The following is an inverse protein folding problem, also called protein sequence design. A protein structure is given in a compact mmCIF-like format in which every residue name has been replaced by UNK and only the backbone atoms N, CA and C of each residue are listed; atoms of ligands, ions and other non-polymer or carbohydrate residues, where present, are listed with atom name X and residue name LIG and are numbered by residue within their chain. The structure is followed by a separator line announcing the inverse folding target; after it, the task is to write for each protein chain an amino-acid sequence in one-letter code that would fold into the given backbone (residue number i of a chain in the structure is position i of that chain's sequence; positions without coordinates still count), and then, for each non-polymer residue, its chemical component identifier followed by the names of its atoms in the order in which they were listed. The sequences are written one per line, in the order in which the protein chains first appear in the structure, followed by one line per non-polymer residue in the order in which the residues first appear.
data_IF_498658544559
#
_entry.id   IF_498658544559
#
_cell.length_a   1.000
_cell.length_b   1.000
_cell.length_c   1.000
_cell.angle_alpha   90.00
_cell.angle_beta   90.00
_cell.angle_gamma   90.00
#
_symmetry.space_group_name_H-M   'P 1'
#
loop_
_entity.id
_entity.type
_entity.pdbx_description
1 polymer ?
#
# COMPACT_ATOMS: atom_id res chain seq x y z
N UNK A 1 29.62 -20.58 -27.22
CA UNK A 1 28.29 -20.77 -27.45
C UNK A 1 27.52 -21.31 -26.16
N UNK A 2 27.99 -22.49 -25.61
CA UNK A 2 27.50 -23.00 -24.24
C UNK A 2 27.10 -21.64 -23.02
N UNK A 3 27.86 -20.93 -22.77
CA UNK A 3 28.06 -20.23 -22.08
C UNK A 3 26.49 -19.01 -21.74
N UNK A 4 26.31 -18.57 -23.09
CA UNK A 4 25.45 -17.87 -23.51
C UNK A 4 24.00 -19.08 -22.98
N UNK A 5 23.69 -19.65 -23.22
CA UNK A 5 22.53 -20.92 -22.80
C UNK A 5 22.60 -20.99 -21.05
N UNK A 6 23.83 -21.28 -20.90
CA UNK A 6 23.85 -21.34 -19.10
C UNK A 6 23.42 -19.65 -18.63
N UNK A 7 23.49 -18.55 -18.81
CA UNK A 7 23.13 -17.24 -18.65
C UNK A 7 21.72 -17.45 -18.59
N UNK A 8 21.25 -17.32 -19.71
CA UNK A 8 19.50 -17.19 -19.61
C UNK A 8 18.68 -18.34 -18.80
N UNK A 9 19.32 -19.22 -18.60
CA UNK A 9 18.53 -20.18 -17.17
C UNK A 9 18.76 -19.58 -16.00
N UNK A 10 19.74 -19.52 -15.42
CA UNK A 10 20.34 -18.22 -14.50
C UNK A 10 19.30 -17.08 -14.52
N UNK A 11 19.00 -16.62 -15.15
CA UNK A 11 18.08 -15.54 -15.29
C UNK A 11 16.72 -16.21 -15.01
N UNK A 12 16.27 -17.17 -15.72
CA UNK A 12 14.64 -17.67 -15.36
C UNK A 12 14.80 -17.85 -13.74
N UNK A 13 15.78 -18.76 -13.27
CA UNK A 13 15.34 -19.15 -12.03
C UNK A 13 15.15 -17.78 -11.17
N UNK A 14 16.10 -16.91 -10.84
CA UNK A 14 16.03 -15.62 -10.34
C UNK A 14 14.81 -14.82 -10.47
N UNK A 15 13.77 -14.87 -11.35
CA UNK A 15 12.40 -14.93 -11.80
C UNK A 15 11.75 -15.13 -10.93
N UNK A 16 11.66 -16.76 -11.10
CA UNK A 16 10.88 -17.56 -10.20
C UNK A 16 11.24 -17.45 -8.32
N UNK A 17 12.09 -16.98 -8.02
CA UNK A 17 12.70 -16.90 -7.10
C UNK A 17 11.60 -15.38 -6.11
N UNK A 18 11.37 -14.24 -7.15
CA UNK A 18 11.20 -13.13 -6.75
C UNK A 18 9.97 -13.62 -6.85
N UNK A 19 8.74 -14.04 -7.55
CA UNK A 19 7.61 -14.92 -7.14
C UNK A 19 7.01 -15.19 -6.15
N UNK A 20 7.92 -16.27 -5.50
CA UNK A 20 7.58 -16.96 -4.59
C UNK A 20 8.23 -15.87 -3.30
N UNK A 21 8.73 -15.03 -2.72
CA UNK A 21 9.09 -14.23 -2.08
C UNK A 21 7.80 -13.08 -1.98
N UNK A 22 7.22 -12.95 -3.25
CA UNK A 22 6.41 -11.67 -3.13
C UNK A 22 4.96 -12.68 -2.71
N UNK A 23 4.90 -13.85 -2.36
CA UNK A 23 3.99 -14.56 -1.48
C UNK A 23 4.13 -14.84 0.12
N UNK A 24 5.18 -14.80 0.40
CA UNK A 24 5.50 -15.13 1.65
C UNK A 24 4.48 -13.79 2.65
N UNK A 25 4.95 -14.57 4.14
CA UNK A 25 4.05 -13.72 4.91
C UNK A 25 4.63 -12.41 5.34
N UNK A 26 5.90 -12.87 5.49
CA UNK A 26 6.31 -11.53 5.26
C UNK A 26 6.40 -10.29 4.78
N UNK A 27 6.49 -10.38 3.22
CA UNK A 27 6.14 -9.81 2.15
C UNK A 27 4.49 -9.23 2.24
N UNK A 28 3.96 -9.87 2.80
CA UNK A 28 2.08 -8.96 2.90
C UNK A 28 2.53 -8.32 3.82
N UNK A 29 3.16 -8.54 4.89
CA UNK A 29 3.13 -7.95 6.42
C UNK A 29 3.72 -6.11 5.87
N UNK A 30 4.60 -6.71 4.90
CA UNK A 30 5.58 -5.51 4.68
C UNK A 30 4.68 -4.64 3.41
N UNK A 31 4.09 -5.26 2.84
CA UNK A 31 2.78 -4.31 1.71
C UNK A 31 2.16 -4.05 2.70
N UNK A 32 0.90 -4.16 3.42
CA UNK A 32 0.63 -3.48 4.19
C UNK A 32 0.82 -2.46 5.04
N UNK A 33 1.79 -2.77 5.85
CA UNK A 33 2.71 -1.45 6.58
C UNK A 33 3.04 -0.75 5.52
N UNK A 34 3.28 -0.38 4.69
CA UNK A 34 3.48 0.39 3.54
C UNK A 34 2.54 1.01 3.15
N UNK A 35 1.35 0.18 2.59
CA UNK A 35 0.04 0.95 2.13
C UNK A 35 -0.48 1.94 3.60
N UNK A 36 -0.65 1.33 4.73
CA UNK A 36 -1.40 2.18 5.93
C UNK A 36 -0.82 3.31 6.07
N UNK A 37 0.51 3.35 5.98
CA UNK A 37 1.51 4.58 6.22
C UNK A 37 1.61 5.69 4.67
N UNK A 38 1.43 4.95 3.72
CA UNK A 38 1.34 5.80 2.54
C UNK A 38 -0.05 6.76 2.69
N UNK A 39 -0.79 5.71 3.11
CA UNK A 39 -2.55 6.19 3.41
C UNK A 39 -2.75 7.38 4.62
N UNK A 40 -2.18 6.67 5.72
CA UNK A 40 -2.54 7.41 6.45
C UNK A 40 -1.90 9.34 5.86
N UNK A 41 -0.76 9.74 5.64
CA UNK A 41 0.27 10.65 5.34
C UNK A 41 -0.88 11.15 4.09
N UNK A 42 -1.34 10.14 2.77
CA UNK A 42 -2.48 10.91 1.78
C UNK A 42 -3.26 11.54 2.43
N UNK A 43 -3.95 11.13 3.29
CA UNK A 43 -4.97 11.58 4.24
C UNK A 43 -4.51 13.50 4.60
N UNK A 44 -3.97 13.14 4.61
CA UNK A 44 -2.87 14.82 5.65
C UNK A 44 -3.90 14.61 6.84
N UNK A 45 -5.02 14.07 7.78
CA UNK A 45 -5.54 14.18 8.96
C UNK A 45 -4.41 14.33 10.18
N UNK A 46 -4.77 14.97 11.37
CA UNK A 46 -4.42 14.26 12.27
C UNK A 46 -4.87 13.49 13.25
N UNK A 47 -3.85 13.11 13.96
CA UNK A 47 -4.53 11.73 14.72
C UNK A 47 -5.08 10.69 13.95
N UNK A 48 -4.40 10.27 12.13
CA UNK A 48 -4.96 9.50 11.56
C UNK A 48 -4.91 7.94 11.95
N UNK A 49 -5.49 7.09 11.94
CA UNK A 49 -6.07 5.63 12.22
C UNK A 49 -6.15 5.31 11.06
N UNK A 50 -5.42 3.84 11.04
CA UNK A 50 -5.25 3.01 9.52
C UNK A 50 -6.24 1.66 10.47
N UNK A 51 -7.39 1.33 8.87
CA UNK A 51 -8.09 0.43 9.79
C UNK A 51 -7.15 -1.06 8.53
N UNK A 52 -8.09 -2.05 9.05
CA UNK A 52 -7.05 -3.65 8.67
C UNK A 52 -7.26 -3.03 7.15
N UNK A 53 -6.04 -3.65 6.38
CA UNK A 53 -6.16 -3.52 4.83
C UNK A 53 -6.95 -4.65 4.47
N UNK A 54 -7.54 -4.30 3.37
CA UNK A 54 -7.76 -4.81 2.65
C UNK A 54 -7.78 -5.23 0.95
N UNK A 55 -7.01 -6.07 0.74
CA UNK A 55 -6.21 -6.69 -0.87
C UNK A 55 -7.11 -6.76 -2.23
N UNK A 56 -6.64 -6.53 -2.86
CA UNK A 56 -7.03 -6.17 -4.08
C UNK A 56 -6.23 -6.49 -5.34
N UNK A 57 -6.29 -7.25 -6.41
CA UNK A 57 -5.30 -7.57 -7.51
C UNK A 57 -4.18 -6.33 -7.43
N UNK A 58 -4.62 -5.47 -7.91
CA UNK A 58 -3.56 -4.18 -8.05
C UNK A 58 -3.27 -3.07 -7.04
N UNK A 59 -4.25 -3.15 -6.13
CA UNK A 59 -4.40 -1.91 -4.87
C UNK A 59 -4.01 -2.75 -3.34
N UNK A 60 -4.49 -2.17 -2.28
CA UNK A 60 -4.93 -2.04 -1.32
C UNK A 60 -5.50 -0.95 -0.83
N UNK A 61 -7.01 -1.47 -0.78
CA UNK A 61 -7.67 -0.32 0.69
C UNK A 61 -7.55 -0.32 1.58
N UNK A 62 -7.09 1.05 2.49
CA UNK A 62 -7.27 1.31 3.52
C UNK A 62 -8.10 2.56 4.30
N UNK A 63 -9.26 2.29 5.24
CA UNK A 63 -9.91 3.26 5.41
C UNK A 63 -8.90 3.93 6.77
N UNK A 64 -9.22 5.35 6.36
CA UNK A 64 -8.33 6.14 7.58
C UNK A 64 -9.22 6.98 8.36
N UNK A 65 -9.30 7.14 8.98
CA UNK A 65 -10.14 8.28 10.14
C UNK A 65 -8.79 9.07 10.63
N UNK A 66 -9.58 10.14 11.40
CA UNK A 66 -8.51 11.02 11.98
C UNK A 66 -9.30 12.35 12.15
N UNK A 67 -8.91 13.36 12.07
CA UNK A 67 -9.58 14.67 12.66
C UNK A 67 -9.30 15.99 11.37
N UNK A 68 -9.90 16.88 10.67
CA UNK A 68 -9.53 17.70 10.02
C UNK A 68 -8.45 18.77 10.82
N UNK A 69 -7.36 19.22 10.48
CA UNK A 69 -6.13 19.84 10.50
C UNK A 69 -6.51 21.34 10.79
N UNK A 70 -7.33 21.67 9.94
CA UNK A 70 -7.60 23.24 9.70
C UNK A 70 -8.23 23.63 10.83
N UNK A 71 -8.21 25.01 11.56
CA UNK A 71 -8.64 25.30 12.72
C UNK A 71 -9.79 25.48 12.52
N UNK A 72 -10.36 26.36 11.24
CA UNK A 72 -11.89 26.33 10.75
C UNK A 72 -12.58 25.07 10.95
N UNK A 73 -12.26 23.91 10.49
CA UNK A 73 -13.32 22.73 11.09
C UNK A 73 -13.27 22.64 12.72
N UNK A 74 -12.33 23.26 13.34
CA UNK A 74 -13.03 22.76 14.98
C UNK A 74 -12.86 21.01 15.18
N UNK A 75 -11.29 20.66 14.46
CA UNK A 75 -11.65 19.49 14.84
C UNK A 75 -12.59 18.08 14.84
N UNK A 76 -13.29 18.47 13.92
CA UNK A 76 -14.41 17.38 13.32
C UNK A 76 -13.56 16.47 12.67
N UNK A 77 -14.40 15.33 13.05
CA UNK A 77 -13.76 14.00 12.63
C UNK A 77 -14.03 13.32 10.97
N UNK A 78 -13.14 13.26 10.63
CA UNK A 78 -13.49 12.42 8.97
C UNK A 78 -12.89 11.11 8.52
N UNK A 79 -12.99 10.85 7.89
CA UNK A 79 -12.78 9.35 7.03
C UNK A 79 -12.57 9.34 5.63
N UNK A 80 -11.81 8.83 5.37
CA UNK A 80 -11.35 9.06 4.42
C UNK A 80 -11.14 6.90 3.49
N UNK A 81 -11.18 6.42 2.54
CA UNK A 81 -11.21 5.53 2.03
C UNK A 81 -9.85 5.78 1.00
N UNK A 82 -8.82 5.11 1.16
CA UNK A 82 -7.60 5.42 0.22
C UNK A 82 -7.53 3.85 -0.34
N UNK A 83 -7.25 4.44 -1.63
CA UNK A 83 -6.49 3.17 -2.74
C UNK A 83 -4.57 3.38 -2.69
N UNK A 84 -4.14 2.42 -2.64
CA UNK A 84 -2.66 2.26 -2.87
C UNK A 84 -2.34 1.49 -3.92
N UNK A 85 -1.70 2.12 -4.77
CA UNK A 85 -1.03 1.47 -5.99
C UNK A 85 -0.08 0.79 -5.12
N UNK A 86 0.31 -0.69 -6.00
CA UNK A 86 1.03 -2.14 -5.65
C UNK A 86 2.37 -1.56 -6.15
N UNK A 87 2.12 -1.01 -7.83
CA UNK A 87 3.02 -0.81 -8.27
C UNK A 87 3.84 0.67 -8.31
N UNK A 88 2.77 1.62 -8.70
CA UNK A 88 3.35 2.67 -8.65
C UNK A 88 3.63 3.43 -7.24
N UNK A 89 3.48 1.98 -6.71
CA UNK A 89 3.78 2.87 -4.66
C UNK A 89 3.04 4.54 -4.29
N UNK A 90 1.39 4.63 -4.91
CA UNK A 90 1.08 5.97 -4.55
C UNK A 90 0.07 5.57 -3.67
N UNK A 91 -0.67 6.43 -3.42
CA UNK A 91 -2.07 6.36 -2.63
C UNK A 91 -2.23 7.49 -3.04
N UNK A 92 -4.02 7.07 -3.05
CA UNK A 92 -5.20 8.36 -3.56
C UNK A 92 -6.02 8.48 -2.43
N UNK A 93 -6.83 8.92 -1.83
CA UNK A 93 -7.95 9.24 -1.17
C UNK A 93 -9.19 9.97 -1.48
N UNK A 94 -9.96 9.62 -0.96
CA UNK A 94 -11.72 10.14 -1.56
C UNK A 94 -12.54 10.01 -0.03
N UNK A 95 -12.94 11.04 0.50
CA UNK A 95 -13.86 11.56 1.61
C UNK A 95 -14.66 10.53 1.54
N UNK A 96 -15.41 9.90 2.62
CA UNK A 96 -16.14 9.49 2.66
C UNK A 96 -17.20 10.11 3.34
N UNK A 97 -18.13 9.82 3.41
CA UNK A 97 -19.83 10.78 3.85
C UNK A 97 -19.87 9.58 5.23
N UNK A 98 -20.60 10.68 6.14
CA UNK A 98 -20.75 10.04 7.70
C UNK A 98 -21.93 9.82 8.13
#
# INVERSE_FOLDING_TARGET
MNPVAIILALGLIAAGAESARASSPDAWAELFKRASAACAKASELKKAKTGKPVDFSDKVLVIVDGIWPQPHMKNAPARFACLYDKRARTAEVAELPR
#
